data_IF_120413943237
#
_entry.id   IF_120413943237
#
_cell.length_a   1.000
_cell.length_b   1.000
_cell.length_c   1.000
_cell.angle_alpha   90.00
_cell.angle_beta   90.00
_cell.angle_gamma   90.00
#
_symmetry.space_group_name_H-M   'P 1'
#
loop_
_entity.id
_entity.type
_entity.pdbx_description
1 polymer ?
#
# COMPACT_ATOMS: atom_id res chain seq x y z
N UNK A 1 20.87 1.44 -14.47
CA UNK A 1 19.56 1.73 -13.04
C UNK A 1 18.60 1.01 -13.46
N UNK A 2 17.83 1.17 -12.28
CA UNK A 2 16.82 0.01 -11.74
C UNK A 2 15.75 0.72 -11.63
N UNK A 3 14.83 0.52 -11.84
CA UNK A 3 13.19 1.94 -11.21
C UNK A 3 12.32 0.92 -11.03
N UNK A 4 11.76 1.41 -10.10
CA UNK A 4 10.32 0.08 -9.49
C UNK A 4 9.18 1.05 -10.14
N UNK A 5 8.76 0.88 -10.47
CA UNK A 5 7.32 0.81 -11.41
C UNK A 5 6.23 -0.08 -10.40
N UNK A 6 6.70 -0.58 -10.01
CA UNK A 6 5.78 -1.88 -9.27
C UNK A 6 4.43 -1.14 -8.45
N UNK A 7 3.97 0.06 -8.61
CA UNK A 7 3.19 1.20 -7.79
C UNK A 7 2.41 1.96 -9.07
N UNK A 8 3.08 2.33 -9.71
CA UNK A 8 2.55 2.88 -11.38
C UNK A 8 1.88 2.32 -12.03
N UNK A 9 0.74 2.19 -11.69
CA UNK A 9 -0.48 1.42 -12.58
C UNK A 9 -1.77 1.80 -12.13
N UNK A 10 -2.47 1.23 -13.28
CA UNK A 10 -3.79 1.21 -13.35
C UNK A 10 -4.26 -0.29 -12.81
N UNK A 11 -5.03 -0.59 -11.72
CA UNK A 11 -5.65 -2.24 -11.33
C UNK A 11 -6.16 -2.43 -12.97
N UNK A 12 -6.06 -3.60 -13.42
CA UNK A 12 -6.89 -4.08 -14.68
C UNK A 12 -7.31 -5.60 -14.09
N UNK A 13 -8.14 -6.00 -14.64
CA UNK A 13 -9.13 -7.26 -14.23
C UNK A 13 -7.77 -8.71 -14.75
N UNK A 14 -7.16 -8.48 -16.00
CA UNK A 14 -6.42 -9.39 -16.69
C UNK A 14 -5.16 -8.87 -16.76
N UNK A 15 -4.77 -7.19 -17.26
CA UNK A 15 -3.70 -6.99 -17.09
C UNK A 15 -3.46 -5.81 -16.64
N UNK A 16 -2.49 -4.92 -15.86
CA UNK A 16 -2.70 -3.75 -15.40
C UNK A 16 -2.15 -2.82 -16.06
N UNK A 17 -3.27 -1.57 -16.41
CA UNK A 17 -2.60 -0.63 -17.56
C UNK A 17 -2.00 0.51 -16.85
N UNK A 18 -0.85 0.57 -18.03
CA UNK A 18 -0.05 1.87 -17.61
C UNK A 18 -0.93 3.25 -18.46
N UNK A 19 -1.10 4.26 -17.25
CA UNK A 19 -1.74 5.27 -17.73
C UNK A 19 -0.57 6.35 -17.89
N UNK A 20 -1.30 7.40 -18.96
CA UNK A 20 -0.49 8.55 -19.22
C UNK A 20 0.53 9.11 -18.30
N UNK A 21 -0.13 9.25 -16.73
CA UNK A 21 1.24 9.90 -15.53
C UNK A 21 1.97 9.40 -15.06
N UNK A 22 1.49 7.94 -15.41
CA UNK A 22 2.66 6.75 -15.18
C UNK A 22 3.65 6.45 -16.36
N UNK A 23 3.21 6.70 -16.97
CA UNK A 23 4.50 6.65 -18.26
C UNK A 23 5.29 7.83 -18.06
N UNK A 24 4.21 9.08 -18.01
CA UNK A 24 5.61 10.28 -17.97
C UNK A 24 6.54 10.24 -16.97
N UNK A 25 6.04 9.56 -15.40
CA UNK A 25 6.75 9.61 -14.42
C UNK A 25 8.03 8.81 -14.61
N UNK A 26 7.82 7.54 -14.91
CA UNK A 26 8.85 6.45 -15.51
C UNK A 26 10.01 7.12 -16.60
N UNK A 27 9.44 7.49 -17.50
CA UNK A 27 10.03 7.84 -18.88
C UNK A 27 11.22 9.48 -17.93
N UNK A 28 10.26 10.08 -17.52
CA UNK A 28 10.63 11.61 -16.82
C UNK A 28 11.94 11.07 -15.71
N UNK A 29 11.79 10.10 -15.13
CA UNK A 29 12.98 9.82 -14.09
C UNK A 29 14.41 8.85 -14.81
N UNK A 30 13.37 8.43 -15.87
CA UNK A 30 14.83 7.57 -16.83
C UNK A 30 15.47 8.97 -17.66
N UNK A 31 14.99 9.81 -17.91
CA UNK A 31 15.67 10.96 -18.14
C UNK A 31 16.72 11.54 -17.60
N UNK A 32 16.01 12.12 -16.08
CA UNK A 32 16.91 12.44 -15.38
C UNK A 32 18.17 11.82 -15.24
N UNK A 33 18.02 10.51 -15.01
CA UNK A 33 18.70 9.78 -14.92
C UNK A 33 19.57 9.77 -13.09
N UNK A 34 18.67 10.30 -11.78
CA UNK A 34 19.04 10.42 -10.82
C UNK A 34 18.59 9.52 -9.62
N UNK A 35 19.25 9.39 -8.85
CA UNK A 35 18.43 7.92 -7.39
C UNK A 35 17.14 9.36 -7.16
N UNK A 36 16.40 8.27 -6.77
CA UNK A 36 15.34 8.42 -6.27
C UNK A 36 15.39 7.42 -5.30
N UNK A 37 15.18 7.66 -3.81
CA UNK A 37 14.47 7.36 -2.80
C UNK A 37 13.55 6.21 -2.78
N UNK A 38 14.08 4.92 -2.48
CA UNK A 38 12.45 3.85 -2.42
C UNK A 38 11.98 3.98 -3.87
N UNK A 39 12.94 4.58 -4.80
CA UNK A 39 12.17 4.31 -6.23
C UNK A 39 13.26 3.91 -7.52
N UNK A 40 14.56 4.67 -7.41
CA UNK A 40 15.36 4.85 -8.27
C UNK A 40 16.37 4.26 -7.87
N UNK A 41 17.26 3.24 -8.28
CA UNK A 41 18.94 3.19 -7.84
C UNK A 41 19.35 2.45 -9.28
N UNK A 42 20.72 4.18 -9.49
CA UNK A 42 21.84 3.71 -10.33
C UNK A 42 22.58 2.66 -9.94
N UNK A 43 22.31 1.64 -10.45
CA UNK A 43 23.25 0.69 -9.97
C UNK A 43 24.98 0.86 -10.86
N UNK A 44 25.82 0.28 -10.31
CA UNK A 44 27.17 0.68 -10.26
C UNK A 44 27.39 -0.88 -11.03
N UNK A 45 28.74 -1.02 -11.56
CA UNK A 45 29.12 -2.38 -12.72
C UNK A 45 29.21 -3.16 -11.33
N UNK A 46 29.92 -2.55 -10.21
CA UNK A 46 30.25 -3.42 -9.00
C UNK A 46 29.41 -4.05 -8.67
N UNK A 47 28.39 -3.04 -8.48
CA UNK A 47 27.05 -3.68 -7.43
C UNK A 47 26.00 -4.77 -8.43
N UNK A 48 26.33 -4.46 -9.46
CA UNK A 48 25.74 -5.64 -10.21
C UNK A 48 26.59 -6.65 -10.35
N UNK A 49 27.62 -6.89 -10.70
CA UNK A 49 29.06 -7.85 -10.29
C UNK A 49 28.40 -8.41 -8.87
N UNK A 50 28.50 -7.76 -7.87
CA UNK A 50 28.23 -8.28 -6.16
C UNK A 50 27.09 -9.62 -6.04
N UNK A 51 25.68 -8.58 -7.21
CA UNK A 51 24.80 -9.08 -7.32
C UNK A 51 24.30 -10.38 -7.97
N UNK A 52 25.80 -11.03 -8.82
CA UNK A 52 25.45 -11.95 -10.27
C UNK A 52 24.77 -10.85 -11.08
N UNK A 53 24.91 -9.88 -11.82
CA UNK A 53 23.96 -9.51 -12.52
C UNK A 53 22.39 -10.00 -12.48
N UNK A 54 21.77 -10.11 -11.15
CA UNK A 54 20.61 -10.50 -10.68
C UNK A 54 19.99 -8.87 -11.00
N UNK A 55 19.29 -9.03 -11.20
CA UNK A 55 18.26 -7.41 -11.77
C UNK A 55 17.30 -7.55 -11.02
N UNK A 56 16.91 -8.36 -9.97
CA UNK A 56 15.64 -7.99 -8.87
C UNK A 56 15.88 -7.25 -8.53
N UNK A 57 14.63 -5.85 -7.74
CA UNK A 57 14.48 -5.15 -7.46
C UNK A 57 15.02 -4.71 -6.06
N UNK A 58 14.42 -6.09 -5.21
CA UNK A 58 14.54 -5.90 -3.94
C UNK A 58 16.28 -6.21 -3.64
N UNK A 59 16.99 -6.11 -4.47
CA UNK A 59 18.08 -6.10 -4.29
C UNK A 59 18.89 -4.69 -4.29
N UNK A 60 18.36 -3.68 -5.04
CA UNK A 60 18.73 -2.28 -5.15
C UNK A 60 17.63 -0.97 -4.91
N UNK A 61 16.64 -1.53 -4.87
CA UNK A 61 15.42 -0.22 -4.08
C UNK A 61 14.95 -1.06 -2.97
N UNK A 62 15.25 -0.52 -1.89
CA UNK A 62 14.64 -0.88 -0.62
C UNK A 62 13.29 -0.45 -1.17
N UNK A 63 12.11 -1.10 -1.38
CA UNK A 63 10.91 -0.99 -1.54
C UNK A 63 9.91 -1.55 -0.05
N UNK A 64 10.67 -1.14 1.25
CA UNK A 64 9.93 -1.52 2.27
C UNK A 64 9.41 0.07 2.52
N UNK A 65 8.23 0.14 2.42
CA UNK A 65 7.07 1.00 3.45
C UNK A 65 7.40 0.93 4.93
N UNK A 66 7.25 1.86 5.48
CA UNK A 66 7.78 1.93 6.45
C UNK A 66 6.38 2.82 7.10
N UNK A 67 5.63 1.09 7.51
CA UNK A 67 3.98 1.70 7.81
C UNK A 67 3.43 2.74 9.10
N UNK A 68 3.10 3.54 8.72
CA UNK A 68 2.78 4.51 9.66
C UNK A 68 2.34 3.95 10.77
N UNK A 69 3.10 5.08 12.26
CA UNK A 69 3.28 4.40 13.47
C UNK A 69 1.58 4.57 13.78
N UNK A 70 0.92 3.46 13.79
CA UNK A 70 -0.44 3.50 14.41
C UNK A 70 -0.28 3.92 16.14
N UNK A 71 -1.55 4.68 15.83
CA UNK A 71 -1.61 5.71 17.11
C UNK A 71 -2.75 4.92 18.04
N UNK A 72 -2.02 3.60 18.98
CA UNK A 72 -2.93 2.41 19.74
C UNK A 72 -3.74 2.92 20.46
N UNK A 73 -3.81 4.56 20.82
CA UNK A 73 -5.24 4.99 21.51
C UNK A 73 -5.82 6.15 20.55
N UNK A 74 -5.76 5.99 19.70
CA UNK A 74 -6.73 6.31 18.77
C UNK A 74 -7.69 4.90 17.94
N UNK A 75 -6.81 3.66 18.07
CA UNK A 75 -7.62 2.69 17.76
C UNK A 75 -8.45 2.05 18.97
N UNK A 76 -7.84 2.55 20.03
CA UNK A 76 -8.44 1.99 21.57
C UNK A 76 -10.09 2.44 21.25
N UNK A 77 -9.77 4.04 21.51
CA UNK A 77 -10.91 4.83 21.49
C UNK A 77 -12.16 4.51 20.70
N UNK A 78 -11.81 4.27 18.84
CA UNK A 78 -12.60 3.66 17.99
C UNK A 78 -12.89 2.32 18.47
N UNK A 79 -12.18 0.91 19.08
CA UNK A 79 -12.97 0.06 19.20
C UNK A 79 -14.01 0.03 20.04
N UNK A 80 -13.57 1.17 21.35
CA UNK A 80 -14.48 1.21 21.97
C UNK A 80 -16.13 2.20 21.94
N UNK A 81 -15.68 3.10 20.63
CA UNK A 81 -17.09 3.62 20.05
C UNK A 81 -17.95 2.54 19.59
N UNK A 82 -17.13 1.75 18.52
CA UNK A 82 -17.87 0.48 18.28
C UNK A 82 -18.24 -0.19 18.80
N UNK A 83 -17.86 -0.32 20.07
CA UNK A 83 -18.35 -1.75 20.74
C UNK A 83 -19.84 -1.17 21.53
N UNK A 84 -19.91 0.24 22.18
CA UNK A 84 -21.31 1.17 22.03
C UNK A 84 -22.27 1.05 21.23
N UNK A 85 -22.01 1.58 19.66
CA UNK A 85 -22.37 1.51 18.88
C UNK A 85 -23.63 0.38 18.76
N UNK A 86 -22.73 -1.33 19.11
CA UNK A 86 -23.10 -2.69 19.48
C UNK A 86 -23.95 -2.87 20.09
N UNK A 87 -24.07 -1.98 21.45
CA UNK A 87 -24.87 -2.58 22.58
C UNK A 87 -26.29 -1.62 22.23
N UNK A 88 -26.22 -0.28 21.51
CA UNK A 88 -27.12 0.35 20.94
C UNK A 88 -27.79 -0.44 20.10
N UNK A 89 -27.18 -1.12 18.75
CA UNK A 89 -27.77 -1.71 18.12
C UNK A 89 -28.91 -3.00 18.37
N UNK A 90 -27.67 -3.94 19.24
CA UNK A 90 -28.44 -4.60 19.94
C UNK A 90 -29.26 -4.59 20.55
N UNK A 91 -29.58 -4.00 21.42
CA UNK A 91 -31.11 -3.37 22.09
C UNK A 91 -32.20 -2.86 21.30
N UNK A 92 -31.90 -2.04 20.29
CA UNK A 92 -32.80 -2.15 18.95
C UNK A 92 -33.74 -3.20 18.88
N UNK A 93 -32.53 -4.41 18.43
CA UNK A 93 -32.97 -5.72 17.44
C UNK A 93 -33.72 -6.34 18.82
N UNK A 94 -33.23 -6.42 20.01
CA UNK A 94 -34.10 -7.35 20.91
C UNK A 94 -35.46 -6.35 21.46
N UNK A 95 -35.58 -5.14 21.00
CA UNK A 95 -36.73 -4.62 21.32
C UNK A 95 -38.06 -5.26 19.97
N UNK A 96 -37.22 -5.44 19.17
CA UNK A 96 -38.10 -5.25 17.95
C UNK A 96 -38.50 -6.61 17.78
N UNK A 97 -37.70 -7.74 18.48
CA UNK A 97 -38.12 -9.13 18.19
C UNK A 97 -39.27 -9.03 19.46
N UNK A 98 -39.19 -8.68 20.76
CA UNK A 98 -40.09 -8.30 21.16
C UNK A 98 -41.50 -8.09 20.87
N UNK A 99 -41.52 -6.79 20.02
CA UNK A 99 -42.63 -6.54 19.32
C UNK A 99 -43.50 -7.60 18.15
N UNK A 100 -42.07 -8.48 17.60
CA UNK A 100 -42.62 -9.49 17.29
C UNK A 100 -42.98 -10.72 17.88
N UNK A 101 -43.29 -10.85 18.86
CA UNK A 101 -43.61 -12.25 19.73
C UNK A 101 -42.38 -13.04 19.34
N UNK A 102 -41.11 -12.82 19.23
CA UNK A 102 -40.59 -14.12 18.86
C UNK A 102 -39.45 -14.80 19.73
N UNK A 103 -39.53 -13.34 21.07
CA UNK A 103 -39.22 -14.23 22.19
C UNK A 103 -40.12 -13.18 23.10
#
# INVERSE_FOLDING_TARGET
MIIDASNDYEDGKNQNRLRQEDIEKIVSTWRKRENVHKYVYLATFNKLKENDFNLNILLYVDTFEEEEDIDIKAVQEEIKAIEGELVEVRGKMDAYLQELGLI
#
